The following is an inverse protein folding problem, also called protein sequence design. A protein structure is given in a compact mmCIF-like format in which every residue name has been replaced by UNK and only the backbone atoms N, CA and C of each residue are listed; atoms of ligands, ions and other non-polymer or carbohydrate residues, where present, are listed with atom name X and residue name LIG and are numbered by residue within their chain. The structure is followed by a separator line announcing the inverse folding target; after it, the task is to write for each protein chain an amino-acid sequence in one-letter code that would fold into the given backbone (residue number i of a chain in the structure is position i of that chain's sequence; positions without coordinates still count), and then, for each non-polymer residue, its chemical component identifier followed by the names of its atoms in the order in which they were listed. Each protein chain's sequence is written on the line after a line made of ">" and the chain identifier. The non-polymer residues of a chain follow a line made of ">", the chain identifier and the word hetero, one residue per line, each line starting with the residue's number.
data_IF_693027723688
#
_entry.id   IF_693027723688
#
_cell.length_a   1.000
_cell.length_b   1.000
_cell.length_c   1.000
_cell.angle_alpha   90.00
_cell.angle_beta   90.00
_cell.angle_gamma   90.00
#
_symmetry.space_group_name_H-M   'P 1'
#
loop_
_entity.id
_entity.type
_entity.pdbx_description
1 polymer ?
#
# COMPACT_ATOMS: atom_id res chain seq x y z
N UNK A 1 -15.75 10.62 12.23
CA UNK A 1 -15.46 9.74 11.59
C UNK A 1 -14.98 9.62 10.39
N UNK A 2 -15.84 10.34 9.29
CA UNK A 2 -15.58 11.00 7.67
C UNK A 2 -14.47 11.81 7.58
N UNK A 3 -14.02 12.53 8.42
CA UNK A 3 -12.53 12.98 8.58
C UNK A 3 -11.43 12.74 8.19
N UNK A 4 -11.62 11.69 8.88
CA UNK A 4 -10.21 10.61 9.15
C UNK A 4 -10.07 9.54 7.57
N UNK A 5 -11.91 9.19 7.59
CA UNK A 5 -11.89 8.43 6.00
C UNK A 5 -11.01 9.63 4.65
N UNK A 6 -12.09 10.48 4.87
CA UNK A 6 -10.96 11.70 4.06
C UNK A 6 -9.86 11.55 3.50
N UNK A 7 -8.97 11.55 4.90
CA UNK A 7 -7.99 11.90 5.08
C UNK A 7 -7.21 10.51 4.57
N UNK A 8 -7.38 9.32 4.71
CA UNK A 8 -6.74 8.10 4.36
C UNK A 8 -7.39 8.31 2.76
N UNK A 9 -8.45 8.32 2.41
CA UNK A 9 -8.73 8.70 0.92
C UNK A 9 -7.20 9.13 0.28
N UNK A 10 -7.29 10.59 0.25
CA UNK A 10 -6.42 11.68 0.35
C UNK A 10 -4.63 10.81 0.18
N UNK A 11 -4.68 10.51 1.21
CA UNK A 11 -3.25 9.59 1.74
C UNK A 11 -3.60 8.45 0.54
N UNK A 12 -4.18 7.53 0.05
CA UNK A 12 -4.09 6.48 -0.44
C UNK A 12 -3.85 6.80 -1.90
N UNK A 13 -4.58 8.12 -2.36
CA UNK A 13 -4.08 8.44 -4.03
C UNK A 13 -2.58 9.48 -4.07
N UNK A 14 -2.21 9.68 -2.85
CA UNK A 14 -0.92 10.57 -2.43
C UNK A 14 0.02 9.43 -2.71
N UNK A 15 0.12 8.01 -1.98
CA UNK A 15 0.87 7.20 -1.94
C UNK A 15 1.03 6.29 -3.51
N UNK A 16 -0.44 6.18 -3.77
CA UNK A 16 -0.63 5.70 -5.60
C UNK A 16 0.19 6.94 -6.23
N UNK A 17 0.07 8.31 -6.38
CA UNK A 17 0.49 8.89 -7.11
C UNK A 17 1.94 8.92 -6.79
N UNK A 18 2.84 8.97 -5.99
CA UNK A 18 3.86 9.20 -5.48
C UNK A 18 4.80 7.67 -5.90
N UNK A 19 3.94 6.62 -5.60
CA UNK A 19 4.62 5.43 -6.24
C UNK A 19 5.03 5.58 -7.52
N UNK A 20 3.40 5.77 -8.52
CA UNK A 20 4.06 6.02 -9.91
C UNK A 20 5.47 6.96 -10.26
N UNK A 21 5.45 8.17 -9.43
CA UNK A 21 5.89 9.34 -9.94
C UNK A 21 7.12 9.24 -9.70
N UNK A 22 7.80 8.30 -8.23
CA UNK A 22 9.17 7.68 -7.95
C UNK A 22 9.71 6.47 -9.09
N UNK A 23 8.97 6.59 -10.29
CA UNK A 23 9.33 5.35 -10.97
C UNK A 23 10.65 6.19 -11.77
N UNK A 24 11.76 4.31 -11.77
CA UNK A 24 12.89 5.21 -12.41
C UNK A 24 12.96 5.09 -14.00
N UNK A 25 13.74 5.92 -14.27
CA UNK A 25 13.84 6.36 -15.47
C UNK A 25 14.92 5.26 -16.26
N UNK A 26 15.00 5.00 -17.68
CA UNK A 26 15.84 4.38 -18.02
C UNK A 26 15.90 2.64 -18.41
N UNK A 27 15.01 2.48 -17.25
CA UNK A 27 14.61 1.17 -17.28
C UNK A 27 13.27 0.24 -18.14
N UNK A 28 13.73 -0.93 -18.83
CA UNK A 28 12.20 -1.57 -19.95
C UNK A 28 10.58 -1.79 -19.23
N UNK A 29 10.04 -0.39 -19.79
CA UNK A 29 8.51 -0.29 -19.31
C UNK A 29 7.75 -1.81 -18.73
N UNK A 30 7.99 -2.56 -19.58
CA UNK A 30 7.33 -3.65 -19.30
C UNK A 30 7.57 -4.47 -17.90
N UNK A 31 8.84 -4.15 -18.24
CA UNK A 31 9.38 -4.82 -16.33
C UNK A 31 9.14 -4.27 -15.24
N UNK A 32 9.33 -2.73 -15.67
CA UNK A 32 9.02 -1.84 -14.74
C UNK A 32 7.18 -2.04 -14.21
N UNK A 33 6.42 -1.95 -15.06
CA UNK A 33 4.93 -2.13 -15.21
C UNK A 33 4.75 -3.94 -14.29
N UNK A 34 5.52 -4.61 -14.37
CA UNK A 34 5.44 -5.86 -14.55
C UNK A 34 5.20 -5.90 -12.49
N UNK A 35 6.88 -5.13 -12.36
CA UNK A 35 6.69 -4.96 -10.81
C UNK A 35 6.06 -3.96 -10.04
N UNK A 36 5.72 -3.40 -10.77
CA UNK A 36 4.55 -2.09 -10.02
C UNK A 36 3.24 -2.86 -9.84
N UNK A 37 2.57 -3.78 -10.68
CA UNK A 37 1.38 -4.36 -10.63
C UNK A 37 1.52 -5.77 -9.46
N UNK A 38 2.64 -6.28 -9.41
CA UNK A 38 3.26 -7.35 -8.42
C UNK A 38 3.15 -6.64 -6.82
N UNK A 39 3.64 -5.43 -6.65
CA UNK A 39 3.40 -4.60 -5.89
C UNK A 39 2.26 -3.87 -5.31
N UNK A 40 1.45 -3.64 -5.87
CA UNK A 40 0.02 -3.19 -6.24
C UNK A 40 -0.76 -4.33 -5.50
N UNK A 41 -0.66 -5.25 -6.22
CA UNK A 41 -1.40 -6.70 -5.72
C UNK A 41 -1.22 -7.57 -4.45
N UNK A 42 0.46 -7.18 -4.31
CA UNK A 42 0.94 -7.50 -2.91
C UNK A 42 0.29 -6.83 -1.44
N UNK A 43 -0.23 -5.47 -2.14
CA UNK A 43 -0.15 -4.33 -1.00
C UNK A 43 -2.57 -4.65 -1.51
N UNK A 44 -2.83 -4.91 -2.10
CA UNK A 44 -4.50 -5.06 -2.02
C UNK A 44 -4.59 -6.65 -1.04
N UNK A 45 -3.72 -7.39 -1.28
CA UNK A 45 -3.76 -8.53 -0.37
C UNK A 45 -3.34 -8.19 1.02
N UNK A 46 -2.46 -7.64 1.50
CA UNK A 46 -2.22 -6.97 2.75
C UNK A 46 -2.98 -6.54 3.18
N UNK A 47 -3.79 -5.43 2.48
CA UNK A 47 -4.95 -4.60 3.37
C UNK A 47 -6.25 -5.47 3.12
N UNK A 48 -6.43 -5.98 2.29
CA UNK A 48 -7.82 -7.40 2.43
C UNK A 48 -7.27 -8.43 4.09
N UNK A 49 -6.14 -9.41 3.91
CA UNK A 49 -5.92 -9.92 4.90
C UNK A 49 -5.83 -9.05 6.20
N UNK A 50 -5.44 -7.89 6.44
CA UNK A 50 -5.03 -7.20 7.61
C UNK A 50 -6.89 -6.91 8.19
N UNK A 51 -7.81 -5.96 7.39
CA UNK A 51 -8.92 -5.50 7.32
C UNK A 51 -9.84 -6.55 7.84
N UNK A 52 -9.77 -8.47 7.34
CA UNK A 52 -10.68 -9.16 7.28
C UNK A 52 -10.12 -9.57 8.80
N UNK A 53 -8.75 -10.04 9.10
CA UNK A 53 -8.92 -10.79 10.31
C UNK A 53 -8.98 -9.50 11.59
N UNK A 54 -9.00 -8.46 11.13
CA UNK A 54 -8.91 -7.36 12.24
C UNK A 54 -10.74 -7.32 12.45
N UNK A 55 -11.58 -7.23 11.65
CA UNK A 55 -13.23 -6.87 11.61
C UNK A 55 -13.23 -8.58 12.21
N UNK A 56 -13.09 -9.21 11.48
CA UNK A 56 -13.32 -10.84 12.44
C UNK A 56 -13.25 -10.66 13.75
N UNK A 57 -11.87 -10.54 14.53
CA UNK A 57 -11.80 -10.33 16.05
C UNK A 57 -12.47 -9.25 16.17
N UNK A 58 -12.90 -8.40 16.05
CA UNK A 58 -13.61 -7.55 16.81
C UNK A 58 -15.44 -7.72 16.78
N UNK A 59 -15.84 -8.71 15.60
CA UNK A 59 -17.15 -8.72 15.61
C UNK A 59 -17.19 -9.92 16.85
N UNK A 60 -16.05 -10.79 16.98
CA UNK A 60 -16.47 -11.85 17.88
C UNK A 60 -16.58 -11.04 19.70
N UNK A 61 -15.67 -10.09 19.36
CA UNK A 61 -15.33 -9.46 20.85
C UNK A 61 -16.66 -8.62 21.28
N UNK A 62 -16.87 -7.78 20.42
CA UNK A 62 -17.46 -6.29 20.68
C UNK A 62 -18.79 -6.44 19.24
N UNK A 63 -19.76 -7.11 19.11
CA UNK A 63 -20.81 -7.68 18.12
C UNK A 63 -22.09 -5.87 17.52
N UNK A 64 -21.53 -5.40 18.92
CA UNK A 64 -22.60 -3.88 18.93
C UNK A 64 -21.91 -3.15 18.67
N UNK A 65 -21.04 -3.04 18.53
CA UNK A 65 -19.85 -1.75 17.82
C UNK A 65 -19.63 -2.30 16.42
N UNK A 66 -20.41 -2.65 15.11
CA UNK A 66 -20.33 -2.86 13.91
C UNK A 66 -19.14 -1.81 13.51
N UNK A 67 -19.96 -0.55 13.64
CA UNK A 67 -19.56 0.45 12.65
C UNK A 67 -18.06 1.12 12.97
N UNK A 68 -17.62 0.53 14.46
CA UNK A 68 -16.43 1.19 14.80
C UNK A 68 -15.66 -0.10 14.10
N UNK A 69 -15.92 -1.17 14.22
CA UNK A 69 -14.97 -2.43 13.67
C UNK A 69 -14.62 -2.44 12.36
N UNK A 70 -15.92 -1.85 11.81
CA UNK A 70 -15.42 -1.69 10.12
C UNK A 70 -14.44 -0.64 9.93
N UNK A 71 -14.61 0.57 10.93
CA UNK A 71 -14.08 1.59 10.47
C UNK A 71 -12.68 1.47 10.65
N UNK A 72 -12.23 0.80 11.63
CA UNK A 72 -10.54 0.27 12.19
C UNK A 72 -10.10 -0.93 11.08
N UNK A 73 -10.72 -1.60 10.56
CA UNK A 73 -10.46 -2.77 10.09
C UNK A 73 -9.64 -1.73 8.70
N UNK A 74 -11.17 -0.79 8.17
CA UNK A 74 -10.63 -0.15 6.68
C UNK A 74 -9.30 0.83 7.13
N UNK A 75 -9.32 1.62 8.26
CA UNK A 75 -8.04 2.32 8.62
C UNK A 75 -6.68 1.34 8.63
N UNK A 76 -6.75 0.01 9.12
CA UNK A 76 -5.75 -0.42 9.39
C UNK A 76 -5.67 -1.43 7.64
N UNK A 77 -6.62 -1.83 7.38
CA UNK A 77 -6.34 -2.16 5.94
C UNK A 77 -5.80 -1.08 5.26
N UNK A 78 -5.53 0.18 4.82
CA UNK A 78 -4.86 0.71 4.11
C UNK A 78 -4.01 1.24 4.84
N UNK A 79 -3.57 1.77 6.02
CA UNK A 79 -2.08 1.80 6.30
C UNK A 79 -1.08 0.91 6.25
N UNK A 80 -1.89 -0.74 6.13
CA UNK A 80 -0.92 -2.06 5.57
C UNK A 80 -0.85 -1.97 3.93
N UNK A 81 -1.85 -1.37 3.50
CA UNK A 81 -1.33 -1.09 1.93
C UNK A 81 -0.75 -0.18 1.51
N UNK A 82 -0.31 1.14 1.86
CA UNK A 82 0.41 1.87 2.28
C UNK A 82 2.13 1.85 2.23
N UNK A 83 2.00 0.91 3.27
CA UNK A 83 2.85 0.17 3.94
C UNK A 83 4.17 -0.59 2.87
N UNK A 84 3.08 -1.17 2.45
CA UNK A 84 3.30 -2.37 1.35
C UNK A 84 3.96 -1.70 0.06
N UNK A 85 3.15 -0.39 -0.50
CA UNK A 85 3.40 -0.06 -1.62
C UNK A 85 4.57 1.20 -1.34
N UNK A 86 5.12 1.19 -0.19
CA UNK A 86 5.84 2.41 0.18
C UNK A 86 7.38 1.80 0.29
N UNK A 87 6.73 0.08 0.90
CA UNK A 87 8.30 -0.46 0.96
C UNK A 87 8.83 -1.38 -0.41
N UNK A 88 7.65 -1.46 -1.02
CA UNK A 88 7.68 -1.72 -2.55
C UNK A 88 8.35 -1.42 -3.37
N UNK A 89 7.96 0.20 -3.49
CA UNK A 89 8.85 1.12 -4.16
C UNK A 89 10.29 1.68 -3.92
N UNK A 90 10.68 1.38 -2.73
CA UNK A 90 11.84 1.23 -2.33
C UNK A 90 12.47 0.21 -2.67
N UNK A 91 11.84 -1.16 -2.84
CA UNK A 91 12.34 -2.58 -3.08
C UNK A 91 12.79 -2.58 -4.86
N UNK A 92 11.83 -1.58 -5.34
CA UNK A 92 11.59 -1.74 -7.04
C UNK A 92 12.82 -0.82 -7.35
N UNK A 93 13.45 0.39 -6.52
CA UNK A 93 14.44 1.26 -6.90
C UNK A 93 16.06 0.29 -6.73
N UNK A 94 15.82 -0.70 -5.75
CA UNK A 94 17.14 -0.96 -5.59
C UNK A 94 17.43 -3.00 -6.44
N UNK A 95 15.88 -3.37 -7.03
CA UNK A 95 16.15 -4.25 -7.75
C UNK A 95 16.26 -3.91 -9.15
N UNK A 96 15.81 -2.74 -9.95
CA UNK A 96 15.98 -1.61 -10.87
C UNK A 96 16.79 -1.09 -11.15
N UNK A 97 17.50 -0.51 -10.07
CA UNK A 97 18.64 0.17 -10.17
C UNK A 97 20.01 -0.74 -9.50
N UNK A 98 20.61 -1.34 -10.00
CA UNK A 98 21.82 -1.74 -9.00
C UNK A 98 22.37 -0.72 -8.66
N UNK A 99 23.28 -0.64 -7.33
CA UNK A 99 23.88 -0.14 -6.85
C UNK A 99 25.46 0.49 -7.24
N UNK A 100 25.62 -0.25 -8.31
CA UNK A 100 27.03 -0.14 -8.84
C UNK A 100 26.86 1.50 -10.01
N UNK A 101 25.58 1.39 -10.39
CA UNK A 101 25.45 2.64 -11.63
C UNK A 101 25.30 3.88 -10.81
N UNK A 102 24.60 4.07 -9.44
CA UNK A 102 24.33 4.87 -8.22
C UNK A 102 25.94 6.08 -8.35
N UNK A 103 26.79 5.73 -8.31
CA UNK A 103 28.13 6.04 -8.90
C UNK A 103 28.56 7.40 -9.65
N UNK A 104 27.86 6.67 -10.77
CA UNK A 104 28.10 7.34 -12.36
C UNK A 104 26.88 8.43 -12.24
N UNK A 105 26.59 9.05 -11.48
CA UNK A 105 25.56 10.62 -11.73
C UNK A 105 25.63 11.44 -10.54
#
# INVERSE_FOLDING_TARGET
>A
MHFMVLILVFLLCAVVWGFFHANPRGVPHARLLAVNVAILALGVAAAAASGYLLYGDALVKRPDERAMAAYLAIMAGGTAFMIVVAAGGLARNLLLFPLSSRSQA
#
